data_IF_510570876453
#
_entry.id   IF_510570876453
#
_cell.length_a   1.000
_cell.length_b   1.000
_cell.length_c   1.000
_cell.angle_alpha   90.00
_cell.angle_beta   90.00
_cell.angle_gamma   90.00
#
_symmetry.space_group_name_H-M   'P 1'
#
loop_
_entity.id
_entity.type
_entity.pdbx_description
1 polymer ?
#
# COMPACT_ATOMS: atom_id res chain seq x y z
N UNK A 1 26.48 -77.49 21.43
CA UNK A 1 25.31 -76.44 21.30
C UNK A 1 26.35 -74.96 21.43
N UNK A 2 26.27 -74.19 20.45
CA UNK A 2 26.63 -72.30 20.57
C UNK A 2 25.51 -71.44 20.14
N UNK A 3 24.58 -70.89 20.82
CA UNK A 3 23.63 -70.12 20.60
C UNK A 3 24.16 -69.12 19.91
N UNK A 4 24.45 -68.82 18.63
CA UNK A 4 24.59 -67.17 18.46
C UNK A 4 23.72 -66.22 18.26
N UNK A 5 23.97 -65.16 19.03
CA UNK A 5 23.20 -64.04 19.53
C UNK A 5 23.81 -63.05 18.08
N UNK A 6 22.35 -62.62 17.33
CA UNK A 6 22.70 -61.64 16.35
C UNK A 6 22.19 -60.60 16.81
N UNK A 7 23.62 -59.46 17.11
CA UNK A 7 22.71 -58.22 17.59
C UNK A 7 22.54 -57.35 16.38
N UNK A 8 21.38 -56.95 16.43
CA UNK A 8 21.01 -55.81 14.97
C UNK A 8 21.09 -54.85 15.21
N UNK A 9 22.14 -53.49 14.84
CA UNK A 9 22.75 -52.41 15.40
C UNK A 9 21.36 -51.59 14.32
N UNK A 10 20.82 -51.14 14.74
CA UNK A 10 19.37 -49.78 14.49
C UNK A 10 20.27 -48.92 13.91
N UNK A 11 20.82 -48.25 13.21
CA UNK A 11 21.48 -47.07 12.49
C UNK A 11 19.89 -46.08 12.24
N UNK A 12 19.94 -45.07 13.56
CA UNK A 12 18.60 -44.04 13.11
C UNK A 12 19.45 -43.05 12.45
N UNK A 13 18.86 -43.05 11.01
CA UNK A 13 19.21 -42.01 10.61
C UNK A 13 18.55 -40.46 10.74
N UNK A 14 18.90 -40.10 11.64
CA UNK A 14 18.39 -38.79 11.52
C UNK A 14 18.30 -37.57 10.55
N UNK A 15 17.07 -37.35 10.16
CA UNK A 15 16.90 -36.69 9.40
C UNK A 15 16.86 -34.95 9.76
N UNK A 16 17.56 -34.56 9.60
CA UNK A 16 17.77 -33.23 10.20
C UNK A 16 16.93 -32.16 8.31
N UNK A 17 15.42 -32.05 9.06
CA UNK A 17 15.03 -31.06 8.36
C UNK A 17 15.44 -29.85 8.07
N UNK A 18 16.19 -29.10 7.43
CA UNK A 18 16.34 -27.68 7.18
C UNK A 18 15.25 -27.00 6.71
N UNK A 19 14.73 -27.08 7.79
CA UNK A 19 13.07 -25.96 6.94
C UNK A 19 14.01 -24.96 6.90
N UNK A 20 14.62 -24.09 5.78
CA UNK A 20 14.69 -23.10 5.25
C UNK A 20 13.53 -22.51 5.17
N UNK A 21 13.44 -21.31 6.12
CA UNK A 21 12.55 -20.15 5.83
C UNK A 21 12.99 -19.57 4.78
N UNK A 22 12.81 -19.29 3.53
CA UNK A 22 12.61 -19.07 2.21
C UNK A 22 12.03 -17.63 2.33
N UNK A 23 12.56 -16.36 2.80
CA UNK A 23 12.26 -15.61 2.96
C UNK A 23 11.46 -14.92 1.33
N UNK A 24 9.77 -14.86 1.17
CA UNK A 24 9.64 -15.02 -0.10
C UNK A 24 9.64 -13.10 -0.36
N UNK A 25 10.19 -13.14 -2.08
CA UNK A 25 10.98 -11.97 -2.26
C UNK A 25 10.03 -10.88 -2.39
N UNK A 26 8.34 -10.83 -1.55
CA UNK A 26 8.08 -9.91 -1.90
C UNK A 26 7.31 -9.87 -0.44
N UNK A 27 8.23 -10.02 0.56
CA UNK A 27 7.65 -9.25 2.00
C UNK A 27 8.18 -8.03 2.27
N UNK A 28 6.83 -6.87 1.99
CA UNK A 28 7.57 -6.07 2.59
C UNK A 28 7.89 -5.41 4.10
N UNK A 29 8.66 -4.78 4.09
CA UNK A 29 9.57 -4.14 5.51
C UNK A 29 8.13 -3.13 5.40
N UNK A 30 7.13 -3.74 6.30
CA UNK A 30 5.81 -3.26 7.22
C UNK A 30 6.38 -2.69 8.67
N UNK A 31 6.10 -1.28 8.57
CA UNK A 31 6.43 -0.27 9.69
C UNK A 31 5.33 -0.16 10.26
N UNK A 32 5.64 0.94 11.22
CA UNK A 32 4.83 1.18 12.46
C UNK A 32 2.92 1.40 12.33
N UNK A 33 2.04 1.26 12.61
CA UNK A 33 1.12 1.66 12.88
C UNK A 33 0.66 3.27 12.16
N UNK A 34 -0.06 2.86 11.36
CA UNK A 34 -0.23 4.88 11.15
C UNK A 34 -1.28 5.46 11.69
N UNK A 35 -0.63 6.87 11.70
CA UNK A 35 -1.74 7.97 12.41
C UNK A 35 -2.34 8.90 11.46
N UNK A 36 -1.91 8.24 9.99
CA UNK A 36 -2.82 9.40 9.20
C UNK A 36 -4.10 9.37 9.34
N UNK A 37 -4.77 10.40 9.22
CA UNK A 37 -6.17 11.11 9.13
C UNK A 37 -6.88 11.13 7.83
N UNK A 38 -7.50 10.44 7.57
CA UNK A 38 -8.42 10.83 6.20
C UNK A 38 -9.80 11.44 6.39
N UNK A 39 -10.00 12.41 5.56
CA UNK A 39 -11.55 12.64 5.54
C UNK A 39 -11.91 12.88 3.99
N UNK A 40 -12.79 12.62 3.94
CA UNK A 40 -13.31 12.61 2.63
C UNK A 40 -14.77 12.91 2.23
N UNK A 41 -14.80 14.50 2.37
CA UNK A 41 -16.11 15.49 2.80
C UNK A 41 -16.22 16.06 1.38
N UNK A 42 -15.28 17.14 0.85
CA UNK A 42 -15.69 17.66 0.03
C UNK A 42 -15.02 16.86 -1.26
N UNK A 43 -14.08 16.54 -1.04
CA UNK A 43 -12.85 15.77 -2.04
C UNK A 43 -13.23 14.01 -1.96
N UNK A 44 -13.34 13.22 -2.62
CA UNK A 44 -13.30 11.77 -2.63
C UNK A 44 -12.54 11.37 -3.62
N UNK A 45 -11.76 10.25 -3.62
CA UNK A 45 -11.34 9.38 -4.30
C UNK A 45 -11.45 8.11 -4.23
N UNK A 46 -11.80 7.33 -5.34
CA UNK A 46 -11.88 6.51 -5.55
C UNK A 46 -10.90 5.57 -7.08
N UNK A 47 -11.06 4.14 -7.07
CA UNK A 47 -10.43 3.58 -8.21
C UNK A 47 -11.07 3.48 -9.13
N UNK A 48 -10.72 3.95 -11.05
CA UNK A 48 -11.77 3.54 -11.80
C UNK A 48 -11.72 2.29 -11.96
N UNK A 49 -12.69 1.59 -12.24
CA UNK A 49 -12.92 0.18 -12.97
C UNK A 49 -12.07 -0.71 -13.65
N UNK A 50 -11.36 -1.60 -13.81
CA UNK A 50 -11.00 -2.27 -14.60
C UNK A 50 -9.17 -2.03 -14.91
N UNK A 51 -8.79 -0.84 -13.93
CA UNK A 51 -7.51 -0.41 -13.88
C UNK A 51 -6.90 -0.67 -12.48
N UNK A 52 -7.48 -1.64 -11.41
CA UNK A 52 -6.45 -1.87 -10.75
C UNK A 52 -5.51 -3.02 -11.06
N UNK A 53 -4.31 -3.25 -10.88
CA UNK A 53 -3.36 -4.07 -11.30
C UNK A 53 -3.06 -4.34 -9.82
N UNK A 54 -1.77 -5.29 -9.74
CA UNK A 54 -0.90 -5.31 -8.32
C UNK A 54 0.21 -4.30 -8.19
N UNK A 55 0.56 -3.61 -9.27
CA UNK A 55 1.17 -2.51 -9.81
C UNK A 55 0.93 -1.31 -9.95
N UNK A 56 -0.48 -1.22 -10.19
CA UNK A 56 -0.89 0.55 -10.75
C UNK A 56 -2.33 0.44 -10.56
N UNK A 57 -2.65 1.91 -10.58
CA UNK A 57 -3.92 1.89 -10.67
C UNK A 57 -4.02 3.42 -11.34
N UNK A 58 -5.46 3.49 -12.09
CA UNK A 58 -6.33 4.57 -12.31
C UNK A 58 -6.96 5.36 -10.69
N UNK A 59 -6.51 6.84 -10.32
CA UNK A 59 -7.07 7.35 -9.04
C UNK A 59 -8.02 7.99 -9.81
N UNK A 60 -9.60 8.27 -9.07
CA UNK A 60 -10.40 9.23 -9.75
C UNK A 60 -10.39 10.34 -8.70
N UNK A 61 -9.92 11.51 -8.38
CA UNK A 61 -10.59 12.48 -7.80
C UNK A 61 -11.54 13.76 -8.17
N UNK A 62 -12.96 13.01 -7.15
CA UNK A 62 -13.96 14.18 -7.20
C UNK A 62 -14.28 15.26 -6.51
N UNK A 63 -13.84 15.99 -6.74
CA UNK A 63 -14.57 17.38 -5.95
C UNK A 63 -15.64 17.50 -6.12
N UNK A 64 -16.93 17.34 -5.21
CA UNK A 64 -17.57 17.52 -4.51
C UNK A 64 -18.07 18.75 -3.86
N UNK A 65 -17.30 19.78 -4.40
CA UNK A 65 -17.91 21.33 -3.53
C UNK A 65 -17.72 22.33 -4.64
N UNK A 66 -17.89 23.64 -4.19
CA UNK A 66 -18.00 24.61 -4.56
C UNK A 66 -16.40 25.44 -4.79
N UNK A 67 -15.55 24.55 -3.94
CA UNK A 67 -14.06 25.38 -4.04
C UNK A 67 -13.06 25.02 -5.07
N UNK A 68 -12.02 25.54 -5.01
CA UNK A 68 -11.05 25.00 -5.90
C UNK A 68 -9.91 24.43 -4.54
N UNK A 69 -9.01 23.14 -4.91
CA UNK A 69 -8.60 22.66 -4.52
C UNK A 69 -7.16 22.08 -5.29
N UNK A 70 -5.92 21.70 -4.81
CA UNK A 70 -4.71 21.09 -5.60
C UNK A 70 -4.41 20.07 -4.90
N UNK A 71 -3.76 19.10 -5.30
CA UNK A 71 -2.84 18.11 -5.41
C UNK A 71 -1.46 17.91 -5.91
N UNK A 72 -0.88 17.49 -5.24
CA UNK A 72 0.56 17.00 -5.93
C UNK A 72 0.74 15.64 -6.52
N UNK A 73 1.80 14.97 -7.19
CA UNK A 73 2.00 13.78 -7.45
C UNK A 73 2.40 12.89 -5.55
N UNK A 74 3.03 13.38 -4.91
CA UNK A 74 2.99 12.26 -4.20
C UNK A 74 1.82 11.04 -3.56
N UNK A 75 1.77 10.37 -2.66
CA UNK A 75 0.94 9.03 -2.30
C UNK A 75 1.79 8.53 -1.50
N UNK A 76 1.53 7.68 -1.06
CA UNK A 76 1.62 6.82 0.34
C UNK A 76 0.42 5.75 0.01
N UNK A 77 0.91 4.30 -0.08
CA UNK A 77 0.24 2.95 0.32
C UNK A 77 0.68 2.23 1.46
N UNK A 78 -0.14 1.97 2.14
CA UNK A 78 -0.43 0.80 3.62
C UNK A 78 -1.12 -0.05 3.45
N UNK A 79 -0.71 -0.90 4.12
CA UNK A 79 -1.19 -2.15 4.46
C UNK A 79 -2.08 -2.29 5.46
N UNK A 80 -3.13 -3.22 5.38
CA UNK A 80 -4.02 -3.34 6.66
C UNK A 80 -3.37 -4.81 7.35
N UNK A 81 -3.57 -4.97 8.84
CA UNK A 81 -2.93 -6.01 9.57
C UNK A 81 -3.49 -5.90 10.41
N UNK A 82 -4.01 -7.09 10.87
CA UNK A 82 -5.26 -7.23 12.28
C UNK A 82 -5.88 -6.13 12.84
N UNK A 83 -6.92 -5.66 11.09
CA UNK A 83 -7.84 -4.82 11.22
C UNK A 83 -7.00 -3.14 11.42
N UNK A 84 -5.80 -3.04 11.43
CA UNK A 84 -4.61 -1.81 11.61
C UNK A 84 -4.27 -1.13 10.57
N UNK A 85 -4.23 -0.10 9.66
CA UNK A 85 -3.29 0.06 9.01
C UNK A 85 -2.01 0.46 9.67
N UNK A 86 -1.16 -0.14 7.96
CA UNK A 86 0.76 0.12 8.69
C UNK A 86 1.17 0.48 7.31
N UNK A 87 2.23 1.33 7.93
CA UNK A 87 2.96 1.75 6.78
C UNK A 87 3.82 1.17 6.25
N UNK A 88 4.21 0.83 5.08
CA UNK A 88 5.29 -0.28 4.21
C UNK A 88 6.77 1.39 3.97
N UNK A 89 7.84 0.40 4.49
CA UNK A 89 8.74 1.41 4.75
C UNK A 89 9.02 0.96 3.19
N UNK A 90 9.16 1.92 2.07
CA UNK A 90 10.08 2.23 1.24
C UNK A 90 10.34 3.56 0.98
N UNK A 91 11.52 4.15 0.20
CA UNK A 91 11.53 5.99 -0.30
C UNK A 91 11.20 5.48 -1.85
N UNK A 92 10.34 6.97 -1.65
CA UNK A 92 9.80 7.16 -2.69
C UNK A 92 9.93 8.78 -3.31
N UNK A 93 10.64 8.76 -4.42
CA UNK A 93 10.99 10.29 -4.65
C UNK A 93 9.86 11.12 -5.55
N UNK A 94 9.41 12.02 -5.41
CA UNK A 94 8.41 12.50 -6.35
C UNK A 94 8.89 14.30 -6.70
N UNK A 95 8.71 14.76 -7.72
CA UNK A 95 8.38 16.04 -8.13
C UNK A 95 7.19 16.49 -7.26
N UNK A 96 7.39 17.73 -7.17
CA UNK A 96 6.21 18.36 -6.49
C UNK A 96 5.52 19.18 -7.47
N UNK A 97 5.15 18.94 -8.85
CA UNK A 97 3.86 20.12 -9.43
C UNK A 97 3.22 20.50 -8.58
N UNK A 98 2.26 21.48 -8.37
CA UNK A 98 0.68 21.69 -7.70
C UNK A 98 -0.15 21.70 -9.18
N UNK A 99 -1.12 20.79 -8.88
CA UNK A 99 -2.15 20.43 -10.21
C UNK A 99 -4.10 21.32 -9.06
N UNK A 100 -4.44 21.69 -10.00
CA UNK A 100 -5.60 22.43 -9.80
C UNK A 100 -6.82 21.18 -9.63
N UNK A 101 -7.49 21.11 -9.10
CA UNK A 101 -8.48 20.02 -9.11
C UNK A 101 -9.98 20.98 -8.79
N UNK A 102 -10.55 21.67 -10.25
CA UNK A 102 -11.21 23.05 -10.13
C UNK A 102 -13.12 22.10 -9.16
N UNK A 103 -13.91 23.16 -8.58
CA UNK A 103 -14.93 23.06 -8.14
C UNK A 103 -15.92 22.30 -9.03
N UNK A 104 -16.39 21.26 -8.73
CA UNK A 104 -17.81 20.37 -8.99
C UNK A 104 -16.40 19.23 -10.30
N UNK A 105 -15.55 19.38 -10.48
CA UNK A 105 -14.49 18.92 -11.31
C UNK A 105 -14.11 16.94 -11.14
N UNK A 106 -13.96 16.50 -11.77
CA UNK A 106 -13.31 14.95 -11.79
C UNK A 106 -11.97 14.96 -12.00
N UNK A 107 -11.29 14.13 -11.75
CA UNK A 107 -9.85 13.80 -12.46
C UNK A 107 -9.06 12.87 -12.22
N UNK A 108 -8.48 12.37 -13.17
CA UNK A 108 -8.29 11.13 -13.35
C UNK A 108 -6.90 11.11 -13.09
N UNK A 109 -6.12 10.00 -12.53
CA UNK A 109 -4.67 10.48 -12.14
C UNK A 109 -3.69 8.81 -11.91
N UNK A 110 -3.34 8.18 -12.93
CA UNK A 110 -2.24 7.17 -13.39
C UNK A 110 -1.51 7.15 -12.53
N UNK A 111 -0.82 5.80 -11.37
CA UNK A 111 -0.49 5.79 -10.39
C UNK A 111 0.08 4.31 -11.04
N UNK A 112 1.52 4.41 -11.05
CA UNK A 112 2.30 3.49 -10.97
C UNK A 112 3.15 3.31 -9.73
N UNK A 113 3.00 1.81 -8.89
CA UNK A 113 3.86 1.52 -7.50
C UNK A 113 4.91 0.82 -7.63
N UNK A 114 5.26 0.46 -8.83
CA UNK A 114 6.04 -0.90 -8.97
C UNK A 114 7.47 -0.44 -8.89
N UNK A 115 7.79 0.74 -8.85
CA UNK A 115 9.23 1.04 -8.96
C UNK A 115 9.20 1.50 -7.49
N UNK A 116 8.46 1.70 -6.50
CA UNK A 116 8.88 2.56 -5.18
C UNK A 116 8.57 0.97 -4.10
N UNK A 117 7.24 0.51 -4.23
CA UNK A 117 6.33 -0.62 -3.64
C UNK A 117 6.66 -1.96 -4.26
N UNK A 118 7.09 -1.97 -5.19
CA UNK A 118 7.04 -3.34 -6.27
C UNK A 118 5.99 -3.70 -6.48
N UNK A 119 5.61 -5.29 -6.73
CA UNK A 119 4.33 -5.54 -7.15
C UNK A 119 3.59 -6.20 -5.91
N UNK A 120 2.62 -5.44 -5.19
CA UNK A 120 1.93 -5.66 -4.22
C UNK A 120 1.15 -7.37 -4.07
N UNK A 121 1.57 -7.98 -2.80
CA UNK A 121 1.07 -9.46 -2.61
C UNK A 121 -0.67 -9.19 -2.11
N UNK A 122 -1.02 -10.46 -2.09
CA UNK A 122 -1.73 -10.47 -1.53
C UNK A 122 -2.40 -10.02 -0.67
N UNK A 123 -3.46 -9.28 -0.03
CA UNK A 123 -4.07 -8.29 0.88
C UNK A 123 -4.71 -7.05 0.81
N UNK A 124 -4.94 -6.58 1.91
CA UNK A 124 -6.02 -5.31 2.11
C UNK A 124 -4.81 -4.00 2.12
N UNK A 125 -5.47 -3.16 0.95
CA UNK A 125 -4.19 -1.56 0.84
C UNK A 125 -5.02 -1.05 0.81
N UNK A 126 -5.14 0.67 1.30
CA UNK A 126 -5.39 2.20 0.56
C UNK A 126 -4.42 2.66 0.27
N UNK A 127 -4.72 3.78 -0.32
CA UNK A 127 -3.47 4.60 -1.18
C UNK A 127 -4.34 6.32 -0.72
N UNK A 128 -3.36 6.86 -0.23
CA UNK A 128 -3.63 8.28 0.71
C UNK A 128 -2.86 9.16 -0.28
N UNK A 129 -3.45 10.44 -0.65
CA UNK A 129 -3.22 11.36 -1.58
C UNK A 129 -3.62 12.72 -0.27
N UNK A 130 -2.59 13.65 0.07
CA UNK A 130 -2.89 14.91 0.24
C UNK A 130 -3.65 15.75 -0.55
N UNK A 131 -4.51 16.72 -0.14
CA UNK A 131 -5.22 17.44 -0.94
C UNK A 131 -4.90 18.94 -0.26
N UNK A 132 -4.51 19.85 -1.03
CA UNK A 132 -4.42 21.10 -0.28
C UNK A 132 -5.55 22.22 -0.63
N UNK A 133 -5.93 23.14 0.02
CA UNK A 133 -6.90 23.96 0.46
C UNK A 133 -6.85 25.29 0.42
N UNK A 134 -6.75 26.19 -0.33
CA UNK A 134 -6.13 27.79 0.18
C UNK A 134 -7.41 28.27 0.43
N UNK A 135 -7.17 28.44 1.72
CA UNK A 135 -8.15 29.53 2.68
C UNK A 135 -7.80 30.96 2.82
N UNK A 136 -6.82 31.27 2.86
CA UNK A 136 -6.29 32.80 2.21
C UNK A 136 -5.09 32.87 1.44
N UNK A 137 -5.07 33.89 0.66
CA UNK A 137 -3.91 33.97 -0.01
C UNK A 137 -2.61 33.48 0.15
N UNK A 138 -1.82 32.46 -0.38
CA UNK A 138 -0.60 32.31 -0.07
C UNK A 138 -0.92 31.40 1.48
N UNK A 139 -1.88 31.02 2.17
CA UNK A 139 -1.96 29.89 3.16
C UNK A 139 -3.23 29.01 3.13
N UNK A 140 -2.22 26.99 3.46
CA UNK A 140 -2.62 26.24 2.80
C UNK A 140 -3.33 25.86 3.91
N UNK A 141 -4.05 24.62 3.89
CA UNK A 141 -4.20 23.51 4.59
C UNK A 141 -4.42 22.30 3.52
N UNK A 142 -3.82 21.48 5.05
CA UNK A 142 -3.57 19.91 3.56
C UNK A 142 -4.52 18.76 4.80
N UNK A 143 -5.43 18.12 3.72
CA UNK A 143 -6.21 17.15 4.47
C UNK A 143 -5.44 15.89 3.76
N UNK A 144 -5.87 14.37 3.81
CA UNK A 144 -5.74 13.35 3.23
C UNK A 144 -6.63 13.09 2.99
N UNK A 145 -7.29 12.57 1.45
CA UNK A 145 -8.36 11.20 1.05
C UNK A 145 -7.72 10.02 0.85
N UNK A 146 -8.32 9.16 0.86
CA UNK A 146 -7.67 7.64 0.90
C UNK A 146 -8.99 6.97 0.18
N UNK A 147 -8.63 5.43 -0.38
CA UNK A 147 -9.97 4.68 -1.61
C UNK A 147 -8.98 3.42 -0.91
N UNK A 148 -9.50 2.19 -0.01
CA UNK A 148 -9.11 1.16 -0.10
C UNK A 148 -9.12 -0.52 -1.38
N UNK A 149 -8.56 -0.69 -0.88
CA UNK A 149 -8.75 -1.87 -2.16
C UNK A 149 -7.90 -3.17 -1.86
N UNK A 150 -8.02 -4.21 -2.36
CA UNK A 150 -7.58 -5.93 -2.32
C UNK A 150 -7.23 -5.85 -3.63
N UNK A 151 -5.92 -7.00 -3.35
CA UNK A 151 -4.93 -7.41 -4.25
C UNK A 151 -5.25 -8.87 -3.73
N UNK A 152 -5.62 -9.86 -4.45
CA UNK A 152 -6.14 -10.81 -5.10
C UNK A 152 -4.73 -11.73 -5.42
#
# INVERSE_FOLDING_TARGET
MKKAILTILLCGVMVLGMTGCGKSKNEFDIGNKSDIKVSQNDVIMTIKEGTLTNKSATLVLTNNSAKNFQYGNPYEIEIKKDGEWHKINVELYFNMPAFQLSARENKEIEINWENGYGKLAKGTYRIIKGIDYEYEEGKYETFNVAVEFNIE
#
